data_IF_690261515437
#
_entry.id   IF_690261515437
#
_cell.length_a   1.000
_cell.length_b   1.000
_cell.length_c   1.000
_cell.angle_alpha   90.00
_cell.angle_beta   90.00
_cell.angle_gamma   90.00
#
_symmetry.space_group_name_H-M   'P 1'
#
loop_
_entity.id
_entity.type
_entity.pdbx_description
1 polymer ?
#
# COMPACT_ATOMS: atom_id res chain seq x y z
N UNK A 1 -14.49 18.60 -0.33
CA UNK A 1 -13.87 18.44 -1.16
C UNK A 1 -14.06 16.87 -1.71
N UNK A 2 -13.72 17.29 -3.30
CA UNK A 2 -13.91 15.55 -4.27
C UNK A 2 -12.37 14.80 -3.67
N UNK A 3 -12.32 13.89 -3.35
CA UNK A 3 -11.42 13.38 -2.78
C UNK A 3 -10.27 12.70 -4.75
N UNK A 4 -8.82 12.57 -4.20
CA UNK A 4 -8.31 11.99 -5.55
C UNK A 4 -8.71 10.78 -6.09
N UNK A 5 -8.28 9.72 -4.82
CA UNK A 5 -9.39 8.22 -5.25
C UNK A 5 -10.07 7.93 -3.92
N UNK A 6 -11.38 7.62 -4.24
CA UNK A 6 -12.55 6.74 -3.73
C UNK A 6 -12.50 5.66 -3.69
N UNK A 7 -12.36 4.80 -2.39
CA UNK A 7 -12.70 3.58 -3.04
C UNK A 7 -14.36 3.19 -2.20
N UNK A 8 -15.06 2.57 -2.16
CA UNK A 8 -16.13 2.71 -1.85
C UNK A 8 -16.80 0.94 -1.75
N UNK A 9 -16.76 -0.09 -0.55
CA UNK A 9 -17.40 -1.15 -0.57
C UNK A 9 -16.75 -2.62 -1.63
N UNK A 10 -15.17 -2.25 -2.06
CA UNK A 10 -14.77 -3.08 -2.28
C UNK A 10 -14.51 -4.38 -1.86
N UNK A 11 -14.91 -5.09 -3.08
CA UNK A 11 -14.94 -6.63 -2.74
C UNK A 11 -14.09 -7.32 -4.01
N UNK A 12 -13.32 -8.36 -2.87
CA UNK A 12 -12.33 -8.34 -4.45
C UNK A 12 -12.05 -10.58 -4.14
N UNK A 13 -12.45 -11.25 -4.97
CA UNK A 13 -12.60 -12.28 -4.85
C UNK A 13 -11.72 -13.19 -5.98
N UNK A 14 -11.20 -14.42 -5.37
CA UNK A 14 -10.04 -15.09 -6.15
C UNK A 14 -10.75 -16.43 -6.29
N UNK A 15 -11.24 -16.80 -7.71
CA UNK A 15 -11.76 -18.44 -7.84
C UNK A 15 -10.84 -19.42 -8.41
N UNK A 16 -10.20 -20.53 -7.19
CA UNK A 16 -9.54 -21.63 -7.70
C UNK A 16 -10.51 -22.91 -7.77
N UNK A 17 -8.98 -23.84 -7.27
CA UNK A 17 -9.60 -25.50 -7.78
C UNK A 17 -10.17 -25.68 -7.08
N UNK A 18 -10.19 -25.18 -5.25
CA UNK A 18 -10.85 -25.37 -4.01
C UNK A 18 -12.34 -24.64 -3.46
N UNK A 19 -12.62 -23.57 -5.01
CA UNK A 19 -13.79 -22.61 -4.54
C UNK A 19 -13.45 -21.23 -4.55
N UNK A 20 -14.29 -20.52 -3.89
CA UNK A 20 -14.12 -19.07 -3.63
C UNK A 20 -13.35 -18.82 -2.86
N UNK A 21 -12.55 -17.55 -2.39
CA UNK A 21 -11.56 -16.79 -1.45
C UNK A 21 -12.07 -15.75 -1.43
N UNK A 22 -12.50 -14.85 -0.71
CA UNK A 22 -12.28 -13.36 -0.49
C UNK A 22 -10.94 -12.93 0.30
N UNK A 23 -10.75 -12.10 -0.73
CA UNK A 23 -8.96 -11.87 -0.36
C UNK A 23 -9.19 -10.56 0.02
N UNK A 24 -10.41 -9.56 0.01
CA UNK A 24 -10.48 -7.96 0.45
C UNK A 24 -11.92 -8.34 0.54
N UNK A 25 -12.58 -7.60 1.82
CA UNK A 25 -14.34 -7.25 1.69
C UNK A 25 -14.59 -6.64 2.10
N UNK A 26 -15.38 -5.56 1.59
CA UNK A 26 -16.42 -4.73 1.81
C UNK A 26 -15.36 -3.39 2.70
N UNK A 27 -14.48 -2.89 1.48
CA UNK A 27 -13.40 -2.37 2.74
C UNK A 27 -13.54 -0.67 1.66
N UNK A 28 -13.74 0.34 2.33
CA UNK A 28 -14.13 1.62 1.48
C UNK A 28 -13.32 2.79 2.80
N UNK A 29 -12.49 3.46 1.67
CA UNK A 29 -11.38 4.22 2.11
C UNK A 29 -11.24 5.33 1.42
N UNK A 30 -10.48 6.49 1.47
CA UNK A 30 -10.26 7.70 0.34
C UNK A 30 -8.84 8.08 0.44
N UNK A 31 -8.83 8.64 -0.89
CA UNK A 31 -7.06 9.65 -0.59
C UNK A 31 -7.44 11.26 -1.12
N UNK A 32 -6.66 11.84 -0.41
CA UNK A 32 -6.25 12.87 -0.90
C UNK A 32 -5.40 13.60 -1.55
N UNK A 33 -5.39 14.94 -2.15
CA UNK A 33 -4.55 15.18 -2.98
C UNK A 33 -3.38 16.05 -2.06
N UNK A 34 -2.19 15.03 -2.51
CA UNK A 34 -0.74 14.76 -1.37
C UNK A 34 -0.87 14.33 -0.23
N UNK A 35 -2.03 13.72 0.41
CA UNK A 35 -2.07 12.48 1.17
C UNK A 35 -1.10 11.61 1.08
N UNK A 36 -0.73 10.82 2.12
CA UNK A 36 0.35 9.70 2.52
C UNK A 36 -0.66 9.07 3.35
N UNK A 37 -1.14 7.68 2.60
CA UNK A 37 -1.99 7.04 3.61
C UNK A 37 -1.55 5.37 3.18
N UNK A 38 -1.32 4.80 4.52
CA UNK A 38 -0.75 3.83 4.88
C UNK A 38 -1.39 2.34 5.18
N UNK A 39 -1.09 1.86 4.68
CA UNK A 39 -2.20 0.43 4.49
C UNK A 39 -1.29 -0.59 5.22
N UNK A 40 -1.59 -0.73 6.48
CA UNK A 40 -0.29 -1.85 7.60
C UNK A 40 -1.29 -3.10 7.99
N UNK A 41 -0.95 -4.62 8.13
CA UNK A 41 -0.88 -5.58 8.85
C UNK A 41 -0.08 -6.56 7.97
N UNK A 42 -0.27 -7.92 8.48
CA UNK A 42 0.04 -9.33 8.61
C UNK A 42 0.11 -9.38 7.18
N UNK A 43 1.25 -10.52 6.58
CA UNK A 43 1.23 -10.79 5.19
C UNK A 43 0.33 -11.74 4.90
N UNK A 44 -0.25 -12.19 4.06
CA UNK A 44 -1.82 -13.10 3.07
C UNK A 44 -3.39 -11.86 3.90
N UNK A 45 -3.27 -10.66 4.68
CA UNK A 45 -4.23 -9.84 4.75
C UNK A 45 -4.83 -9.15 3.52
N UNK A 46 -4.77 -8.90 2.61
CA UNK A 46 -5.22 -8.30 1.41
C UNK A 46 -4.40 -7.15 0.91
N UNK A 47 -3.87 -6.29 1.28
CA UNK A 47 -3.17 -5.06 1.34
C UNK A 47 -2.80 -5.50 -0.51
N UNK A 48 -2.01 -6.32 -0.56
CA UNK A 48 -1.71 -5.90 -2.06
C UNK A 48 -2.43 -6.44 -3.07
N UNK A 49 -3.21 -7.11 -2.61
CA UNK A 49 -4.69 -7.36 -3.68
C UNK A 49 -5.50 -6.53 -3.82
N UNK A 50 -5.05 -5.42 -2.58
CA UNK A 50 -6.16 -4.36 -2.15
C UNK A 50 -5.28 -2.87 -3.54
N UNK A 51 -4.78 -2.88 -3.56
CA UNK A 51 -3.48 -1.87 -4.74
C UNK A 51 -3.69 -2.81 -6.46
N UNK A 52 -3.49 -4.03 -6.22
CA UNK A 52 -3.61 -4.57 -8.21
C UNK A 52 -5.24 -4.45 -7.81
N UNK A 53 -6.25 -4.54 -7.02
CA UNK A 53 -7.74 -4.30 -7.87
C UNK A 53 -8.11 -3.14 -7.67
N UNK A 54 -7.63 -1.91 -7.07
CA UNK A 54 -7.32 -0.37 -7.93
C UNK A 54 -7.07 -0.43 -8.95
N UNK A 55 -5.71 -0.92 -9.43
CA UNK A 55 -4.91 -1.07 -10.78
C UNK A 55 -5.92 -1.85 -11.74
N UNK A 56 -6.50 -2.55 -11.32
CA UNK A 56 -7.17 -3.54 -12.47
C UNK A 56 -6.24 -4.02 -12.62
N UNK A 57 -5.45 -4.78 -12.06
CA UNK A 57 -4.42 -5.55 -12.54
C UNK A 57 -3.89 -7.32 -11.65
N UNK A 58 -5.25 -7.26 -11.07
CA UNK A 58 -5.50 -8.76 -10.92
C UNK A 58 -5.21 -9.51 -11.84
N UNK A 59 -4.23 -10.87 -11.01
CA UNK A 59 -4.37 -12.28 -11.41
C UNK A 59 -5.39 -13.07 -12.01
N UNK A 60 -4.62 -14.00 -12.97
CA UNK A 60 -5.70 -14.41 -13.75
C UNK A 60 -6.77 -15.63 -12.37
N UNK A 61 -8.08 -15.78 -12.72
CA UNK A 61 -8.66 -16.22 -11.23
C UNK A 61 -9.03 -14.99 -10.46
N UNK A 62 -8.64 -13.78 -10.21
CA UNK A 62 -9.19 -12.61 -9.13
C UNK A 62 -9.99 -11.52 -10.18
N UNK A 63 -11.00 -11.46 -9.81
CA UNK A 63 -11.82 -10.39 -9.72
C UNK A 63 -12.71 -9.81 -8.69
N UNK A 64 -12.88 -8.22 -9.49
CA UNK A 64 -13.63 -7.40 -8.24
C UNK A 64 -15.07 -7.38 -8.45
N UNK A 65 -15.98 -8.01 -6.93
CA UNK A 65 -17.08 -8.56 -7.30
C UNK A 65 -18.17 -7.77 -6.82
N UNK A 66 -17.87 -6.77 -6.60
CA UNK A 66 -18.58 -5.88 -5.51
C UNK A 66 -17.78 -4.45 -4.99
N UNK A 67 -18.68 -3.43 -5.19
CA UNK A 67 -17.99 -1.92 -4.65
C UNK A 67 -17.55 -1.13 -6.31
N UNK A 68 -16.55 0.28 -5.81
CA UNK A 68 -16.15 1.22 -6.90
C UNK A 68 -15.17 1.61 -6.88
N UNK A 69 -14.31 1.90 -7.35
CA UNK A 69 -12.87 2.86 -7.66
C UNK A 69 -13.18 3.97 -8.50
N UNK A 70 -13.26 5.17 -7.60
CA UNK A 70 -13.19 6.73 -8.28
C UNK A 70 -11.92 7.41 -8.36
N UNK A 71 -11.30 7.11 -9.49
CA UNK A 71 -10.00 7.92 -9.42
C UNK A 71 -10.28 9.43 -10.10
N UNK A 72 -10.10 11.03 -9.50
CA UNK A 72 -10.37 11.71 -10.15
C UNK A 72 -12.06 11.91 -10.73
N UNK A 73 -13.03 11.19 -10.10
CA UNK A 73 -14.14 10.85 -10.16
C UNK A 73 -14.80 9.78 -11.31
N UNK A 74 -14.17 9.21 -11.42
CA UNK A 74 -14.05 8.60 -12.57
C UNK A 74 -13.89 6.80 -12.03
N UNK A 75 -15.07 5.96 -12.72
CA UNK A 75 -14.96 4.42 -12.29
C UNK A 75 -13.66 3.88 -12.75
N UNK A 76 -13.07 3.24 -12.28
CA UNK A 76 -11.67 2.25 -13.18
C UNK A 76 -12.37 1.32 -13.31
N UNK A 77 -12.92 0.63 -12.49
CA UNK A 77 -13.66 -0.64 -12.98
C UNK A 77 -14.27 -0.95 -13.92
N UNK A 78 -15.14 0.38 -14.83
CA UNK A 78 -15.75 0.39 -15.52
C UNK A 78 -15.64 0.59 -16.88
N UNK A 79 -13.91 1.00 -16.61
CA UNK A 79 -13.36 1.60 -18.15
C UNK A 79 -12.98 0.47 -18.73
N UNK A 80 -12.53 0.62 -20.16
CA UNK A 80 -12.29 -0.13 -20.97
C UNK A 80 -10.83 -0.39 -20.85
N UNK A 81 -10.10 -1.42 -21.27
CA UNK A 81 -8.34 -2.03 -20.70
C UNK A 81 -7.96 -0.15 -21.65
N UNK A 82 -8.02 0.29 -22.67
CA UNK A 82 -7.31 1.59 -23.68
C UNK A 82 -7.82 2.79 -22.79
N UNK A 83 -8.80 2.92 -22.00
CA UNK A 83 -8.99 4.21 -20.85
C UNK A 83 -8.38 3.99 -20.13
N UNK A 84 -7.95 2.98 -19.31
CA UNK A 84 -7.06 2.42 -18.29
C UNK A 84 -5.76 2.69 -18.53
N UNK A 85 -5.14 1.94 -19.95
CA UNK A 85 -3.95 2.48 -20.64
C UNK A 85 -3.55 3.84 -20.57
N UNK A 86 -3.99 4.96 -20.54
CA UNK A 86 -4.41 6.28 -20.44
C UNK A 86 -3.38 6.25 -19.45
N UNK A 87 -4.65 5.94 -18.37
CA UNK A 87 -4.20 6.09 -16.84
C UNK A 87 -3.47 6.08 -15.94
N UNK A 88 -3.03 4.66 -16.20
CA UNK A 88 -1.67 3.71 -15.74
C UNK A 88 -0.41 3.88 -16.14
N UNK A 89 0.37 4.45 -15.32
CA UNK A 89 1.76 4.69 -15.90
C UNK A 89 2.03 6.03 -15.58
N UNK A 90 0.97 6.75 -16.11
CA UNK A 90 0.88 8.25 -16.64
C UNK A 90 0.52 9.30 -15.12
N UNK A 91 -0.94 8.93 -14.76
CA UNK A 91 -1.70 9.73 -13.50
C UNK A 91 -1.70 8.40 -12.22
N UNK A 92 -1.41 7.34 -12.69
CA UNK A 92 -2.00 6.20 -11.26
C UNK A 92 -0.26 5.45 -11.38
N UNK A 93 0.01 5.48 -10.69
CA UNK A 93 1.37 4.40 -11.14
C UNK A 93 1.58 3.59 -10.17
N UNK A 94 2.34 2.43 -9.70
CA UNK A 94 2.61 1.77 -8.90
C UNK A 94 3.62 0.84 -8.83
N UNK A 95 4.63 1.14 -7.58
CA UNK A 95 6.06 0.23 -7.43
C UNK A 95 5.51 -0.66 -6.66
N UNK A 96 5.62 -2.24 -7.70
CA UNK A 96 5.49 -3.74 -6.99
C UNK A 96 6.55 -4.18 -5.66
N UNK A 97 6.37 -4.91 -5.15
CA UNK A 97 7.15 -5.94 -4.07
C UNK A 97 8.36 -5.92 -4.90
N UNK A 98 8.47 -6.44 -6.17
CA UNK A 98 9.50 -7.50 -6.24
C UNK A 98 10.33 -6.70 -7.39
N UNK A 99 11.50 -6.09 -7.47
CA UNK A 99 12.17 -5.26 -8.18
C UNK A 99 13.18 -6.39 -9.45
N UNK A 100 12.75 -7.37 -9.27
CA UNK A 100 13.66 -8.31 -9.68
C UNK A 100 12.23 -9.00 -10.82
N UNK A 101 11.44 -8.87 -11.03
CA UNK A 101 10.55 -9.13 -11.73
C UNK A 101 9.39 -8.17 -12.48
N UNK A 102 9.50 -6.81 -12.06
CA UNK A 102 9.43 -5.52 -12.13
C UNK A 102 10.17 -4.84 -13.44
N UNK A 103 11.58 -5.08 -13.44
CA UNK A 103 12.44 -4.76 -14.65
C UNK A 103 12.52 -5.57 -14.82
N UNK A 104 12.07 -5.54 -16.69
CA UNK A 104 12.93 -6.91 -17.83
C UNK A 104 13.94 -6.50 -17.84
N UNK A 105 14.21 -7.51 -17.97
CA UNK A 105 16.06 -8.38 -17.59
C UNK A 105 16.71 -8.12 -19.17
N UNK A 106 15.93 -7.98 -20.11
CA UNK A 106 16.64 -8.05 -21.71
C UNK A 106 16.92 -6.72 -21.92
N UNK A 107 16.01 -5.89 -21.03
CA UNK A 107 16.06 -4.17 -21.90
C UNK A 107 17.15 -3.56 -20.80
N UNK A 108 17.35 -2.52 -21.38
CA UNK A 108 18.12 -0.98 -20.57
C UNK A 108 17.53 -0.70 -19.87
N UNK A 109 18.21 0.08 -18.75
CA UNK A 109 17.56 0.98 -17.44
C UNK A 109 16.86 1.76 -18.16
N UNK A 110 17.45 2.37 -19.44
CA UNK A 110 17.09 3.91 -20.22
C UNK A 110 15.85 3.54 -21.49
N UNK A 111 16.15 2.53 -21.93
CA UNK A 111 15.08 1.87 -22.64
C UNK A 111 13.24 1.93 -22.00
N UNK A 112 13.92 0.80 -20.59
CA UNK A 112 12.44 0.89 -20.32
C UNK A 112 11.85 2.49 -19.19
N UNK A 113 12.93 3.33 -18.99
CA UNK A 113 12.26 4.48 -18.37
C UNK A 113 11.72 5.21 -19.46
N UNK A 114 12.51 5.54 -20.65
CA UNK A 114 11.81 6.26 -21.93
C UNK A 114 11.01 5.51 -22.46
N UNK A 115 10.59 4.39 -22.56
CA UNK A 115 9.42 3.75 -23.10
C UNK A 115 7.88 4.45 -22.15
N UNK A 116 8.01 4.42 -21.33
CA UNK A 116 7.05 4.57 -20.49
C UNK A 116 6.45 6.47 -21.07
N UNK A 117 8.12 7.42 -20.46
CA UNK A 117 7.80 8.78 -20.82
C UNK A 117 7.47 9.02 -22.58
N UNK A 118 7.93 7.89 -23.37
CA UNK A 118 7.73 8.59 -25.00
C UNK A 118 6.10 7.71 -25.03
N UNK A 119 5.16 6.98 -24.58
CA UNK A 119 4.13 6.62 -24.57
C UNK A 119 3.28 7.66 -23.91
N UNK A 120 3.10 8.04 -22.96
CA UNK A 120 2.28 8.56 -22.28
C UNK A 120 2.54 10.59 -22.22
N UNK A 121 3.75 10.78 -22.89
CA UNK A 121 4.05 11.83 -23.03
C UNK A 121 4.00 12.77 -24.06
N UNK A 122 4.39 11.95 -24.98
CA UNK A 122 4.38 12.32 -26.60
C UNK A 122 5.62 13.01 -26.61
N UNK A 123 6.58 12.89 -26.38
CA UNK A 123 8.14 13.33 -26.38
C UNK A 123 8.82 12.80 -27.20
N UNK A 124 9.49 13.08 -27.77
CA UNK A 124 10.94 12.55 -28.74
C UNK A 124 11.57 12.07 -28.01
N UNK A 125 12.59 10.76 -29.19
CA UNK A 125 13.37 10.04 -28.46
C UNK A 125 14.04 10.50 -27.64
N UNK A 126 14.69 11.78 -28.03
CA UNK A 126 16.09 12.50 -27.35
C UNK A 126 15.47 13.63 -26.31
N UNK A 127 14.56 13.91 -26.37
CA UNK A 127 13.97 14.22 -24.58
C UNK A 127 13.45 13.37 -23.66
N UNK A 128 13.08 12.48 -23.97
CA UNK A 128 12.69 11.26 -23.50
C UNK A 128 13.80 10.90 -22.57
N UNK A 129 14.74 10.71 -23.24
CA UNK A 129 16.06 10.19 -22.92
C UNK A 129 16.88 11.17 -21.81
N UNK A 130 17.10 12.40 -22.49
CA UNK A 130 17.14 13.58 -21.44
C UNK A 130 16.58 13.56 -19.89
N UNK A 131 15.09 13.40 -19.81
CA UNK A 131 14.51 13.56 -18.69
C UNK A 131 14.47 11.99 -18.12
N UNK A 132 14.83 10.80 -18.85
CA UNK A 132 15.25 9.84 -18.03
C UNK A 132 16.52 10.04 -17.25
N UNK A 133 17.64 10.22 -17.54
CA UNK A 133 18.47 10.37 -17.28
C UNK A 133 18.74 11.59 -15.72
N UNK A 134 17.31 12.89 -16.22
CA UNK A 134 17.53 13.56 -14.94
C UNK A 134 16.55 12.97 -13.82
N UNK A 135 15.74 12.32 -13.81
CA UNK A 135 15.08 11.12 -13.02
C UNK A 135 16.03 10.09 -12.51
N UNK A 136 16.54 9.70 -13.05
CA UNK A 136 18.10 8.83 -12.64
C UNK A 136 18.76 9.32 -11.63
N UNK A 137 19.27 10.96 -11.63
CA UNK A 137 19.67 11.64 -11.28
C UNK A 137 18.83 12.27 -9.81
N UNK A 138 17.70 12.40 -9.71
CA UNK A 138 16.93 12.58 -8.48
C UNK A 138 16.37 11.59 -7.67
N UNK A 139 16.25 9.95 -8.08
CA UNK A 139 16.93 9.34 -8.04
C UNK A 139 18.11 9.34 -6.77
N UNK A 140 18.92 9.55 -6.82
CA UNK A 140 20.34 9.50 -6.42
C UNK A 140 21.09 8.28 -7.02
N UNK A 141 21.23 7.96 -8.32
CA UNK A 141 21.80 6.90 -8.87
C UNK A 141 22.82 7.71 -9.70
N UNK A 142 24.05 6.60 -8.79
CA UNK A 142 25.61 7.06 -9.24
C UNK A 142 26.11 7.42 -11.15
N UNK A 143 26.12 7.86 -11.44
CA UNK A 143 26.52 8.09 -13.06
C UNK A 143 25.18 7.81 -14.10
N UNK A 144 24.12 8.40 -13.71
CA UNK A 144 23.13 8.29 -14.13
C UNK A 144 23.40 7.81 -15.60
N UNK A 145 23.92 8.61 -16.52
CA UNK A 145 24.37 8.68 -17.69
C UNK A 145 24.58 7.08 -18.19
N UNK A 146 25.91 6.30 -17.21
CA UNK A 146 26.15 5.32 -17.47
C UNK A 146 25.24 4.22 -17.13
N UNK A 147 24.22 4.26 -16.53
CA UNK A 147 23.29 3.59 -15.81
C UNK A 147 22.43 3.26 -16.87
N UNK A 148 21.61 4.30 -17.84
CA UNK A 148 20.84 4.56 -18.85
C UNK A 148 21.20 3.34 -19.76
N UNK A 149 22.47 3.03 -19.46
CA UNK A 149 22.95 1.31 -20.71
C UNK A 149 23.07 0.34 -19.91
N UNK A 150 22.55 0.47 -18.97
CA UNK A 150 23.19 -0.57 -18.14
C UNK A 150 21.87 -1.98 -17.84
N UNK A 151 21.69 -3.04 -17.87
CA UNK A 151 20.81 -4.01 -17.69
C UNK A 151 20.28 -4.08 -16.00
N UNK A 152 19.29 -4.48 -15.71
CA UNK A 152 18.53 -4.74 -14.28
C UNK A 152 19.47 -5.75 -14.03
N UNK A 153 19.77 -6.74 -14.21
CA UNK A 153 20.94 -7.93 -13.65
C UNK A 153 22.25 -7.38 -12.86
N UNK A 154 22.79 -6.05 -13.89
CA UNK A 154 24.22 -5.45 -13.33
C UNK A 154 23.95 -4.56 -12.13
N UNK A 155 22.80 -4.31 -11.92
CA UNK A 155 22.52 -3.48 -10.55
C UNK A 155 22.31 -4.26 -9.07
N UNK A 156 22.48 -3.71 -7.90
CA UNK A 156 22.16 -3.77 -6.80
C UNK A 156 20.67 -3.95 -6.53
N UNK A 157 20.57 -4.61 -5.50
CA UNK A 157 18.77 -3.92 -5.13
C UNK A 157 18.62 -2.76 -4.65
N UNK A 158 19.00 -2.18 -4.35
CA UNK A 158 19.01 -0.73 -3.98
C UNK A 158 18.76 -0.02 -5.05
N UNK A 159 19.80 -0.04 -5.79
CA UNK A 159 20.12 0.55 -7.28
C UNK A 159 18.86 0.28 -8.21
N UNK A 160 18.11 -0.88 -8.40
CA UNK A 160 17.39 -1.61 -8.64
C UNK A 160 15.46 -0.56 -8.52
N UNK A 161 16.32 -0.75 -7.07
CA UNK A 161 14.67 -0.07 -6.16
C UNK A 161 15.04 1.74 -7.09
N UNK A 162 15.38 2.06 -7.32
CA UNK A 162 15.88 3.57 -7.45
C UNK A 162 15.47 3.58 -9.16
N UNK A 163 15.86 2.62 -9.85
CA UNK A 163 15.36 2.58 -11.45
C UNK A 163 13.72 2.30 -11.52
N UNK A 164 13.27 1.48 -10.67
CA UNK A 164 11.85 1.45 -10.65
C UNK A 164 10.97 2.92 -10.03
N UNK A 165 11.82 3.75 -8.97
CA UNK A 165 11.01 4.69 -8.29
C UNK A 165 10.95 5.38 -9.32
N UNK A 166 12.14 5.59 -10.81
CA UNK A 166 12.66 6.59 -11.49
C UNK A 166 11.51 6.17 -12.48
N UNK A 167 11.13 4.86 -13.23
CA UNK A 167 9.99 4.48 -13.54
C UNK A 167 8.65 5.22 -13.21
N UNK A 168 8.29 4.56 -12.20
CA UNK A 168 7.29 5.00 -11.29
C UNK A 168 7.10 6.38 -11.87
N UNK A 169 7.72 7.39 -11.05
CA UNK A 169 7.72 9.24 -11.58
C UNK A 169 8.26 9.32 -12.22
N UNK A 170 7.66 8.69 -13.83
CA UNK A 170 8.49 9.23 -15.45
C UNK A 170 7.65 10.48 -15.67
N UNK A 171 6.11 10.16 -15.86
CA UNK A 171 5.45 10.94 -15.97
C UNK A 171 4.31 11.76 -14.46
N UNK A 172 5.18 12.04 -13.80
CA UNK A 172 4.51 12.43 -12.88
C UNK A 172 3.16 12.69 -12.53
N UNK A 173 2.78 11.23 -11.70
CA UNK A 173 1.79 10.95 -11.27
C UNK A 173 1.05 12.16 -10.05
N UNK A 174 -0.02 11.36 -10.49
CA UNK A 174 -0.85 12.11 -8.97
C UNK A 174 -1.19 11.38 -8.10
N UNK A 175 -1.10 10.05 -8.07
CA UNK A 175 -1.02 8.98 -7.09
C UNK A 175 -0.09 8.18 -7.84
N UNK A 176 0.62 7.69 -6.48
CA UNK A 176 1.57 6.41 -6.10
C UNK A 176 1.28 5.56 -5.45
N UNK A 177 0.80 4.01 -5.95
CA UNK A 177 1.17 3.01 -4.86
C UNK A 177 2.16 2.30 -4.76
N UNK A 178 2.48 2.54 -3.72
CA UNK A 178 4.07 1.57 -3.08
C UNK A 178 4.03 0.52 -2.39
N UNK A 179 3.80 -0.48 -2.81
CA UNK A 179 3.67 -1.94 -2.31
C UNK A 179 4.61 -2.61 -1.67
N UNK A 180 4.91 -2.61 -0.51
CA UNK A 180 6.47 -3.26 0.02
C UNK A 180 8.10 -2.77 -0.32
N UNK A 181 7.71 -1.02 -1.03
CA UNK A 181 8.47 -0.40 -1.68
C UNK A 181 10.15 -1.08 -0.91
N UNK A 182 10.25 -1.40 0.01
CA UNK A 182 11.32 -1.83 0.12
C UNK A 182 11.79 -2.99 1.02
N UNK A 183 11.09 -4.30 0.73
CA UNK A 183 11.20 -5.48 0.84
C UNK A 183 12.53 -6.11 0.42
N UNK A 184 13.18 -6.96 0.82
CA UNK A 184 14.57 -7.58 0.58
C UNK A 184 15.58 -6.55 0.33
N UNK A 185 15.59 -5.16 1.31
CA UNK A 185 16.69 -4.24 1.17
C UNK A 185 17.28 -4.30 3.01
N UNK A 186 18.71 -3.93 2.79
CA UNK A 186 18.93 -3.94 4.27
C UNK A 186 18.47 -2.38 5.08
N UNK A 187 18.51 -2.63 6.03
CA UNK A 187 17.74 -1.69 6.97
C UNK A 187 18.30 0.03 6.21
N UNK A 188 19.73 0.08 5.86
CA UNK A 188 20.54 1.42 5.68
C UNK A 188 19.78 1.78 4.64
N UNK A 189 19.64 1.09 3.65
CA UNK A 189 19.18 0.95 1.65
C UNK A 189 17.12 1.61 2.32
N UNK A 190 16.56 0.95 3.27
CA UNK A 190 15.69 1.01 3.23
C UNK A 190 15.03 2.14 3.57
N UNK A 191 15.87 2.92 4.63
CA UNK A 191 15.59 3.89 5.32
C UNK A 191 15.68 5.48 4.31
N UNK A 192 16.99 5.16 3.27
CA UNK A 192 17.30 6.04 2.30
C UNK A 192 16.18 5.99 1.00
N UNK A 193 15.67 4.67 0.90
CA UNK A 193 14.34 4.44 0.08
C UNK A 193 13.01 5.24 0.32
N UNK A 194 12.81 5.35 1.69
CA UNK A 194 11.39 5.72 2.07
C UNK A 194 11.61 7.10 2.39
N UNK A 195 12.84 8.17 3.02
CA UNK A 195 13.18 9.58 2.51
C UNK A 195 13.29 9.97 1.71
N UNK A 196 13.99 9.21 0.64
CA UNK A 196 13.83 9.52 -1.09
C UNK A 196 12.07 9.78 -1.68
N UNK A 197 11.31 8.58 -1.30
CA UNK A 197 10.11 8.72 -1.43
C UNK A 197 9.07 9.95 -0.98
N UNK A 198 9.43 10.08 0.14
CA UNK A 198 8.71 11.28 1.19
C UNK A 198 9.14 12.67 0.35
N UNK A 199 10.47 12.87 0.34
CA UNK A 199 11.00 13.77 -0.37
C UNK A 199 10.32 14.50 -1.85
N UNK A 200 10.25 13.32 -2.59
CA UNK A 200 9.50 13.44 -3.64
C UNK A 200 8.08 13.68 -3.83
N UNK A 201 7.36 12.92 -2.86
CA UNK A 201 6.20 12.83 -2.83
C UNK A 201 5.96 14.45 -1.98
N UNK A 202 6.57 14.70 -1.46
CA UNK A 202 6.22 16.15 -1.23
C UNK A 202 6.58 17.62 -1.96
N UNK A 203 7.27 17.14 -2.92
CA UNK A 203 8.28 17.93 -3.72
C UNK A 203 7.15 18.25 -4.87
N UNK A 204 6.37 16.92 -5.18
CA UNK A 204 5.34 16.99 -5.94
C UNK A 204 3.87 17.14 -5.85
N UNK A 205 3.98 17.31 -4.47
CA UNK A 205 2.32 17.38 -4.06
C UNK A 205 1.46 16.26 -4.86
N UNK A 206 2.36 15.12 -4.75
CA UNK A 206 1.85 13.45 -4.96
C UNK A 206 0.87 13.11 -3.79
N UNK A 207 -0.21 12.42 -4.39
CA UNK A 207 -0.54 11.39 -3.29
C UNK A 207 0.00 9.93 -2.99
N UNK A 208 0.21 9.63 -2.24
CA UNK A 208 0.90 7.87 -1.94
C UNK A 208 -0.35 6.95 -0.98
N UNK A 209 -0.77 6.17 -1.81
CA UNK A 209 -0.71 4.92 -0.97
C UNK A 209 0.75 3.72 -0.69
N UNK A 210 1.33 3.61 0.72
CA UNK A 210 2.25 3.45 1.13
C UNK A 210 2.00 2.02 1.94
N UNK A 211 1.99 0.52 1.29
CA UNK A 211 1.42 -0.83 1.58
C UNK A 211 3.20 -0.99 2.69
N UNK A 212 3.00 -1.23 3.82
CA UNK A 212 3.84 -1.71 4.38
C UNK A 212 3.26 -2.96 5.45
N UNK A 213 4.66 -4.12 5.94
CA UNK A 213 4.25 -4.49 7.36
C UNK A 213 5.45 -3.80 8.33
N UNK A 214 5.98 -2.80 8.37
CA UNK A 214 6.86 -2.29 9.13
C UNK A 214 6.17 -1.10 9.45
N UNK A 215 5.85 -1.33 10.49
CA UNK A 215 5.00 0.35 11.46
C UNK A 215 5.99 1.27 11.83
N UNK A 216 7.10 1.12 11.98
CA UNK A 216 8.40 1.76 12.15
C UNK A 216 8.41 2.82 11.58
N UNK A 217 8.11 2.47 9.96
CA UNK A 217 8.09 2.92 8.79
C UNK A 217 6.71 4.51 8.75
N UNK A 218 5.80 3.89 9.23
CA UNK A 218 4.85 4.15 8.83
C UNK A 218 4.47 5.54 10.11
N UNK A 219 5.34 5.87 11.11
CA UNK A 219 4.81 6.98 12.27
C UNK A 219 5.45 8.29 11.54
N UNK A 220 6.45 8.09 10.83
CA UNK A 220 7.40 9.27 10.36
C UNK A 220 6.80 9.37 8.45
N UNK A 221 5.97 8.89 8.30
CA UNK A 221 5.89 8.99 6.28
C UNK A 221 4.47 8.79 6.28
N UNK A 222 3.44 8.43 6.87
CA UNK A 222 1.93 8.78 6.49
C UNK A 222 1.27 9.85 7.49
N UNK A 223 -0.13 10.74 7.06
CA UNK A 223 -0.36 11.08 7.51
C UNK A 223 -1.82 10.39 8.23
N UNK A 224 -2.15 9.46 7.32
CA UNK A 224 -3.51 8.71 7.51
C UNK A 224 -2.99 7.20 7.84
N UNK A 225 -3.79 6.55 8.45
CA UNK A 225 -3.15 4.34 8.59
C UNK A 225 -4.14 4.02 8.88
N UNK A 226 -4.34 3.11 7.62
CA UNK A 226 -5.64 2.26 7.47
C UNK A 226 -5.15 0.62 7.82
N UNK A 227 -5.50 0.06 9.11
CA UNK A 227 -4.92 -1.27 9.72
C UNK A 227 -6.00 -2.01 9.19
N UNK A 228 -5.02 -3.22 8.26
CA UNK A 228 -6.25 -4.55 7.74
C UNK A 228 -5.63 -5.58 8.04
N UNK A 229 -6.76 -6.22 8.36
CA UNK A 229 -6.71 -8.35 9.13
C UNK A 229 -7.87 -8.48 8.07
N UNK A 230 -7.16 -9.87 7.80
CA UNK A 230 -8.17 -10.90 7.33
C UNK A 230 -9.09 -10.54 5.92
N UNK A 231 -8.49 -9.45 5.14
CA UNK A 231 -9.01 -8.91 4.12
C UNK A 231 -10.22 -7.67 4.38
N UNK A 232 -9.98 -7.32 5.83
CA UNK A 232 -11.03 -6.48 6.21
C UNK A 232 -10.29 -4.73 6.68
N UNK A 233 -10.35 -3.71 6.71
CA UNK A 233 -10.03 -2.60 7.52
C UNK A 233 -11.03 -2.37 8.72
N UNK A 234 -10.30 -2.66 10.08
CA UNK A 234 -10.20 -3.11 10.97
C UNK A 234 -10.28 -1.67 11.88
N UNK A 235 -9.06 -0.58 11.47
CA UNK A 235 -9.41 0.54 12.07
C UNK A 235 -8.74 1.40 11.08
N UNK A 236 -9.37 2.53 11.52
CA UNK A 236 -8.23 4.06 10.44
C UNK A 236 -8.55 5.15 11.16
N UNK A 237 -7.23 6.09 11.42
CA UNK A 237 -7.23 7.08 11.69
C UNK A 237 -6.10 8.00 11.25
N UNK A 238 -5.75 9.15 11.98
CA UNK A 238 -4.42 9.76 11.47
C UNK A 238 -3.63 8.92 12.26
N UNK A 239 -2.28 8.99 11.97
CA UNK A 239 -1.24 8.31 12.59
C UNK A 239 -0.80 8.84 13.66
N UNK A 240 -1.09 10.03 14.86
CA UNK A 240 -1.21 10.14 15.40
C UNK A 240 -1.54 9.36 16.59
N UNK A 241 -2.83 9.35 15.84
CA UNK A 241 -4.21 8.48 16.88
C UNK A 241 -3.98 6.96 16.66
N UNK A 242 -3.46 6.59 15.95
CA UNK A 242 -2.91 4.88 15.44
C UNK A 242 -2.08 5.02 16.81
N UNK A 243 -0.73 5.21 16.99
CA UNK A 243 0.48 5.02 17.59
C UNK A 243 -0.16 5.75 19.21
N UNK A 244 -0.87 7.17 19.49
CA UNK A 244 -1.23 7.15 21.00
C UNK A 244 -2.61 6.62 21.56
N UNK A 245 -3.48 5.88 20.90
CA UNK A 245 -4.37 5.19 21.09
C UNK A 245 -5.49 4.64 20.28
N UNK A 246 -4.86 3.59 19.96
CA UNK A 246 -5.36 3.01 18.98
C UNK A 246 -6.44 2.24 19.97
N UNK A 247 -7.50 1.63 19.22
CA UNK A 247 -9.25 0.93 19.59
C UNK A 247 -8.99 -0.40 19.28
N UNK A 248 -8.27 -0.36 18.03
CA UNK A 248 -8.50 -2.20 18.53
C UNK A 248 -7.26 -3.39 18.76
N UNK A 249 -8.01 -4.45 18.97
CA UNK A 249 -6.80 -5.00 20.20
C UNK A 249 -5.95 -5.49 19.22
N UNK A 250 -5.83 -5.81 17.83
CA UNK A 250 -5.11 -6.02 17.12
C UNK A 250 -4.18 -5.21 16.68
N UNK A 251 -4.46 -3.72 16.59
CA UNK A 251 -3.45 -2.76 16.09
C UNK A 251 -3.05 -2.17 17.41
N UNK A 252 -3.24 -2.58 18.81
CA UNK A 252 -2.88 -2.48 19.81
C UNK A 252 -1.74 -3.48 19.74
N UNK A 253 -2.08 -5.28 19.21
CA UNK A 253 -1.00 -5.58 19.63
C UNK A 253 0.23 -5.95 18.28
N UNK A 254 -0.15 -5.35 17.36
CA UNK A 254 0.54 -5.28 16.27
C UNK A 254 1.75 -3.77 16.33
N UNK A 255 1.52 -3.00 16.98
CA UNK A 255 2.14 -1.65 17.82
C UNK A 255 3.00 -2.32 18.87
N UNK A 256 2.65 -3.53 19.62
CA UNK A 256 3.61 -3.78 20.83
C UNK A 256 4.74 -4.70 20.05
N UNK A 257 4.42 -5.13 18.68
CA UNK A 257 5.87 -5.97 18.49
C UNK A 257 7.09 -4.58 18.13
N UNK A 258 6.47 -3.81 17.79
CA UNK A 258 7.69 -2.58 17.53
C UNK A 258 8.35 -2.06 18.51
N UNK A 259 9.92 -2.52 18.19
CA UNK A 259 11.12 -2.54 19.26
C UNK A 259 10.91 -0.52 19.47
N UNK A 260 10.97 -0.33 20.61
CA UNK A 260 11.25 1.51 21.17
C UNK A 260 12.49 1.46 22.08
N UNK A 261 13.20 2.37 21.71
CA UNK A 261 14.24 3.61 22.26
C UNK A 261 14.12 2.87 23.68
N UNK A 262 13.11 2.80 24.30
CA UNK A 262 12.81 3.39 25.85
C UNK A 262 12.15 2.27 26.11
N UNK A 263 12.39 0.85 25.13
CA UNK A 263 11.96 -0.83 26.31
C UNK A 263 13.41 -1.08 26.66
N UNK A 264 13.48 -1.81 27.88
CA UNK A 264 14.55 -2.65 28.54
C UNK A 264 14.80 -3.63 27.23
N UNK A 265 16.45 -3.26 27.29
CA UNK A 265 16.97 -4.98 26.64
C UNK A 265 16.68 -5.96 26.96
N UNK A 266 16.34 -6.12 28.28
CA UNK A 266 15.52 -7.84 28.38
C UNK A 266 14.07 -7.90 28.06
N UNK A 267 13.43 -6.88 27.28
CA UNK A 267 11.98 -6.85 27.06
C UNK A 267 12.18 -7.73 25.98
N UNK A 268 11.07 -9.05 25.79
CA UNK A 268 11.00 -9.74 25.24
C UNK A 268 10.00 -9.21 24.22
N UNK A 269 10.20 -9.22 22.68
CA UNK A 269 9.08 -9.06 21.45
C UNK A 269 7.68 -10.09 21.97
N UNK A 270 6.62 -9.18 22.33
CA UNK A 270 5.92 -10.39 22.37
C UNK A 270 5.31 -10.94 20.63
N UNK A 271 4.97 -11.82 20.55
CA UNK A 271 4.54 -12.15 18.69
C UNK A 271 3.37 -12.04 18.86
N UNK A 272 2.34 -11.54 18.09
CA UNK A 272 0.64 -11.76 18.22
C UNK A 272 0.37 -13.59 18.03
N UNK A 273 -0.39 -13.99 19.06
CA UNK A 273 -0.50 -15.80 19.15
C UNK A 273 -1.61 -15.98 17.77
N UNK A 274 -1.27 -17.35 17.64
CA UNK A 274 -1.41 -18.10 16.45
C UNK A 274 -1.17 -17.66 14.80
N UNK A 275 -2.14 -17.98 13.94
CA UNK A 275 -1.94 -17.27 13.00
C UNK A 275 -3.26 -16.85 12.33
N UNK A 276 -3.02 -15.97 10.98
CA UNK A 276 -4.40 -15.49 10.01
C UNK A 276 -5.19 -16.38 9.40
N UNK A 277 -6.00 -16.43 9.79
CA UNK A 277 -7.02 -17.43 9.38
C UNK A 277 -6.43 -17.80 7.38
N UNK A 278 -6.62 -18.95 7.07
CA UNK A 278 -6.14 -19.24 5.56
C UNK A 278 -7.24 -18.70 4.68
N UNK A 279 -8.76 -18.96 5.24
CA UNK A 279 -9.97 -18.87 4.58
C UNK A 279 -10.71 -18.02 5.63
N UNK A 280 -11.47 -17.22 5.39
CA UNK A 280 -12.27 -16.23 6.56
C UNK A 280 -13.60 -16.29 5.70
N UNK A 281 -14.20 -16.70 4.68
CA UNK A 281 -15.51 -16.85 3.71
C UNK A 281 -16.83 -17.08 4.56
N UNK A 282 -16.34 -17.83 5.69
CA UNK A 282 -17.09 -18.64 6.81
C UNK A 282 -16.93 -17.72 8.19
N UNK A 283 -16.70 -16.82 8.18
CA UNK A 283 -15.90 -16.31 9.38
C UNK A 283 -16.99 -14.67 9.82
N UNK A 284 -18.20 -14.75 10.34
CA UNK A 284 -19.24 -13.69 10.22
C UNK A 284 -19.02 -12.55 10.87
N UNK A 285 -18.34 -12.67 12.08
CA UNK A 285 -18.03 -11.92 13.09
C UNK A 285 -16.71 -11.31 13.18
N UNK A 286 -15.81 -10.94 14.29
CA UNK A 286 -14.46 -10.64 14.26
C UNK A 286 -13.67 -11.22 13.98
N UNK A 287 -13.16 -11.14 12.92
CA UNK A 287 -12.06 -12.19 12.29
C UNK A 287 -10.74 -12.40 13.21
N UNK A 288 -10.67 -11.83 13.85
CA UNK A 288 -9.22 -11.37 15.18
C UNK A 288 -9.82 -12.13 16.12
N UNK A 289 -11.25 -12.31 16.91
CA UNK A 289 -11.57 -13.15 17.79
C UNK A 289 -10.99 -14.40 18.21
N UNK A 290 -10.73 -14.95 17.20
CA UNK A 290 -10.03 -16.26 17.79
C UNK A 290 -8.13 -16.18 18.56
N UNK A 291 -7.57 -15.14 18.19
CA UNK A 291 -6.43 -14.66 18.43
C UNK A 291 -6.59 -13.43 19.72
N UNK A 292 -7.91 -13.15 19.73
CA UNK A 292 -8.07 -11.97 20.93
C UNK A 292 -8.72 -11.72 22.43
N UNK A 293 -7.46 -10.93 23.23
CA UNK A 293 -7.49 -11.91 24.45
C UNK A 293 -8.70 -11.34 25.47
N UNK A 294 -9.85 -10.37 24.28
CA UNK A 294 -10.62 -9.36 24.86
C UNK A 294 -11.94 -10.07 24.41
N UNK A 295 -11.78 -11.24 23.96
CA UNK A 295 -13.02 -12.00 23.43
C UNK A 295 -14.17 -12.25 23.19
N UNK A 296 -15.43 -11.62 23.45
CA UNK A 296 -16.64 -11.95 24.22
C UNK A 296 -17.69 -12.32 22.84
N UNK A 297 -19.16 -12.74 23.65
CA UNK A 297 -19.69 -13.51 22.46
C UNK A 297 -20.15 -12.47 21.43
N UNK A 298 -20.28 -11.44 22.11
CA UNK A 298 -20.80 -9.86 20.66
C UNK A 298 -19.86 -10.08 19.41
N UNK A 299 -18.43 -10.46 19.84
CA UNK A 299 -17.48 -10.50 18.80
C UNK A 299 -17.87 -11.96 17.00
N UNK A 300 -19.19 -12.63 17.83
CA UNK A 300 -19.31 -13.48 16.70
C UNK A 300 -20.54 -13.36 15.76
N UNK A 301 -20.61 -11.85 16.17
CA UNK A 301 -21.75 -10.88 15.29
C UNK A 301 -21.28 -10.12 14.55
N UNK A 302 -21.79 -9.61 13.12
CA UNK A 302 -21.09 -8.70 12.25
C UNK A 302 -20.21 -7.31 13.06
N UNK A 303 -19.39 -6.81 12.81
CA UNK A 303 -18.67 -5.74 13.41
C UNK A 303 -18.58 -4.53 12.38
N UNK A 304 -19.58 -3.92 12.59
CA UNK A 304 -19.39 -2.68 12.09
C UNK A 304 -18.40 -1.50 12.47
N UNK A 305 -17.91 -0.59 11.48
CA UNK A 305 -17.10 0.18 11.81
C UNK A 305 -17.53 1.20 12.71
N UNK A 306 -17.40 1.60 13.99
CA UNK A 306 -17.88 2.33 14.84
C UNK A 306 -16.68 3.87 14.96
N UNK A 307 -17.33 4.38 15.15
CA UNK A 307 -16.59 6.39 15.38
C UNK A 307 -15.96 6.28 16.62
N UNK A 308 -14.89 7.02 17.10
CA UNK A 308 -14.00 7.24 18.32
C UNK A 308 -14.03 8.36 18.40
N UNK A 309 -13.75 9.40 17.69
CA UNK A 309 -13.63 10.58 17.36
C UNK A 309 -13.39 11.36 15.31
N UNK A 310 -13.45 12.30 15.31
CA UNK A 310 -13.01 12.91 13.79
C UNK A 310 -11.56 11.98 13.10
N UNK A 311 -12.29 10.85 11.92
CA UNK A 311 -11.61 10.67 11.18
C UNK A 311 -10.93 9.79 11.81
N UNK A 312 -11.53 8.99 12.93
CA UNK A 312 -10.76 7.78 13.86
C UNK A 312 -12.41 6.90 13.99
N UNK A 313 -12.23 5.61 13.01
CA UNK A 313 -12.88 4.31 13.04
C UNK A 313 -12.35 3.00 13.63
N UNK A 314 -13.24 2.00 14.31
CA UNK A 314 -12.32 1.42 14.16
C UNK A 314 -13.96 -0.33 14.16
N UNK A 315 -13.78 -1.06 13.85
CA UNK A 315 -14.78 -2.67 13.96
C UNK A 315 -14.49 -3.52 15.29
N UNK A 316 -14.69 -2.87 16.20
CA UNK A 316 -14.20 -3.79 17.84
C UNK A 316 -15.41 -3.31 18.32
N UNK A 317 -16.67 -4.08 19.08
CA UNK A 317 -17.38 -3.82 19.87
C UNK A 317 -16.36 -3.50 21.28
N UNK A 318 -15.93 -4.01 21.75
CA UNK A 318 -14.93 -3.67 22.95
C UNK A 318 -14.62 -2.52 22.99
N UNK A 319 -13.88 -2.12 22.26
CA UNK A 319 -13.61 -0.70 22.42
C UNK A 319 -14.87 0.25 22.34
N UNK A 320 -16.09 -0.05 21.87
CA UNK A 320 -17.26 1.02 21.55
C UNK A 320 -17.86 1.23 22.87
N UNK A 321 -17.85 0.01 23.54
CA UNK A 321 -18.35 -0.37 24.88
C UNK A 321 -17.67 0.22 26.52
N UNK A 322 -16.22 0.04 26.04
CA UNK A 322 -15.43 1.06 26.95
C UNK A 322 -15.01 2.39 26.91
N UNK A 323 -15.39 2.80 25.36
CA UNK A 323 -15.57 4.27 25.52
C UNK A 323 -17.18 5.13 26.06
N UNK A 324 -18.10 4.01 25.99
CA UNK A 324 -19.58 4.46 26.84
C UNK A 324 -19.35 4.51 28.25
N UNK A 325 -18.64 3.88 29.24
CA UNK A 325 -18.20 3.78 30.62
C UNK A 325 -16.95 4.78 30.98
N UNK A 326 -16.67 5.45 30.27
CA UNK A 326 -16.10 6.62 30.10
C UNK A 326 -16.66 8.06 30.34
#
# INVERSE_FOLDING_TARGET
>A
MAHLLEVEDLTTVFHGDYGKNISVDHISFHVDQGEVVCIVGESGCGKSVTSLSIMGLLRRGGAVTDGSVLFDGKNLLTMTEKELDEIRGNELTMIFQDPLTSLNPVFTVGSQITESIRTHMGLSKEEAKMRAEELLVQVGMPDAAKTMKKYPHTLSGGMRQRVMIAMALSCNPRLLIADEPTTALDVTIQAQIMKLLKELQQKREMAMILITHDIGLVANTADRVLVMYAGQVIEEASVEEIFANPKHPYTQALLRTVPTIRDDADRKLQAIPGIVPESYDDITGCRFADRCPYRREECSKLQEAYSFGEGHTARCIVAKETRQAE
#
